data_IF_486958442126
#
_entry.id   IF_486958442126
#
_cell.length_a   1.000
_cell.length_b   1.000
_cell.length_c   1.000
_cell.angle_alpha   90.00
_cell.angle_beta   90.00
_cell.angle_gamma   90.00
#
_symmetry.space_group_name_H-M   'P 1'
#
loop_
_entity.id
_entity.type
_entity.pdbx_description
1 polymer ?
#
# COMPACT_ATOMS: atom_id res chain seq x y z
N UNK A 1 14.28 -2.74 21.40
CA UNK A 1 13.77 -1.77 20.69
C UNK A 1 14.24 -1.55 19.56
N UNK A 2 13.32 -0.84 18.37
CA UNK A 2 13.88 -0.98 17.53
C UNK A 2 14.68 1.13 17.43
N UNK A 3 15.82 0.93 16.87
CA UNK A 3 16.88 1.89 16.56
C UNK A 3 15.65 3.49 16.02
N UNK A 4 14.83 3.78 15.13
CA UNK A 4 14.35 4.32 14.23
C UNK A 4 12.57 4.38 14.39
N UNK A 5 12.31 5.38 14.82
CA UNK A 5 10.53 5.61 14.54
C UNK A 5 10.08 5.26 13.01
N UNK A 6 10.70 5.45 12.08
CA UNK A 6 10.24 6.14 10.40
C UNK A 6 9.10 4.19 10.44
N UNK A 7 7.83 5.16 10.11
CA UNK A 7 7.12 4.11 9.01
C UNK A 7 6.83 4.27 7.65
N UNK A 8 7.20 3.18 7.09
CA UNK A 8 7.43 3.07 5.64
C UNK A 8 6.18 2.93 5.00
N UNK A 9 5.64 3.48 3.87
CA UNK A 9 4.81 3.18 2.95
C UNK A 9 5.01 3.15 1.75
N UNK A 10 4.42 2.17 0.74
CA UNK A 10 5.06 1.46 -0.19
C UNK A 10 3.83 1.23 -1.67
N UNK A 11 4.04 2.60 -2.32
CA UNK A 11 3.23 2.58 -3.34
C UNK A 11 3.69 1.90 -4.94
N UNK A 12 3.16 1.08 -5.71
CA UNK A 12 4.16 1.08 -6.61
C UNK A 12 3.49 0.04 -7.77
N UNK A 13 3.98 0.01 -8.71
CA UNK A 13 3.37 -0.58 -10.00
C UNK A 13 3.25 -2.29 -10.11
N UNK A 14 2.78 -3.06 -10.45
CA UNK A 14 2.54 -4.57 -10.46
C UNK A 14 3.65 -5.20 -11.37
N UNK A 15 4.40 -5.95 -11.11
CA UNK A 15 5.72 -6.67 -11.74
C UNK A 15 6.77 -5.64 -11.56
N UNK A 16 6.77 -4.68 -10.43
CA UNK A 16 7.58 -3.36 -10.16
C UNK A 16 8.53 -4.78 -8.60
N UNK A 17 8.05 -5.63 -8.62
CA UNK A 17 8.51 -6.49 -7.28
C UNK A 17 8.77 -5.20 -6.01
N UNK A 18 7.95 -4.10 -5.89
CA UNK A 18 7.88 -3.72 -5.22
C UNK A 18 7.34 -4.14 -3.64
N UNK A 19 6.82 -5.55 -3.80
CA UNK A 19 6.27 -6.36 -2.39
C UNK A 19 7.38 -7.04 -2.42
N UNK A 20 7.97 -7.51 -3.00
CA UNK A 20 9.41 -8.35 -2.15
C UNK A 20 10.71 -7.16 -1.67
N UNK A 21 10.91 -5.95 -2.63
CA UNK A 21 11.78 -4.75 -1.49
C UNK A 21 11.07 -4.88 -0.72
N UNK A 22 9.71 -4.67 -0.21
CA UNK A 22 9.19 -4.49 0.87
C UNK A 22 9.68 -5.55 2.03
N UNK A 23 9.55 -6.62 1.91
CA UNK A 23 9.72 -7.77 3.24
C UNK A 23 11.51 -8.20 2.98
N UNK A 24 12.34 -7.40 1.92
CA UNK A 24 14.07 -7.33 1.79
C UNK A 24 13.85 -6.34 3.44
N UNK A 25 13.36 -5.24 2.92
CA UNK A 25 13.39 -3.78 3.73
C UNK A 25 13.10 -3.83 5.42
N UNK A 26 12.02 -4.72 5.40
CA UNK A 26 11.68 -5.09 6.51
C UNK A 26 12.10 -6.35 7.57
N UNK A 27 12.83 -7.34 6.41
CA UNK A 27 13.88 -8.14 7.15
C UNK A 27 15.19 -7.47 7.84
N UNK A 28 16.23 -6.86 7.07
CA UNK A 28 17.18 -5.84 7.04
C UNK A 28 16.97 -5.02 8.25
N UNK A 29 15.60 -4.29 8.47
CA UNK A 29 15.48 -3.09 9.46
C UNK A 29 14.89 -3.86 10.61
N UNK A 30 14.89 -5.65 10.29
CA UNK A 30 13.79 -5.77 11.81
C UNK A 30 12.84 -5.10 12.43
N UNK A 31 11.62 -5.06 10.92
CA UNK A 31 10.16 -4.11 11.41
C UNK A 31 9.27 -5.40 10.98
N UNK A 32 8.15 -5.03 10.90
CA UNK A 32 7.12 -5.48 10.54
C UNK A 32 6.72 -4.86 9.38
N UNK A 33 6.11 -5.97 8.10
CA UNK A 33 5.60 -5.71 6.76
C UNK A 33 3.86 -6.46 6.68
N UNK A 34 3.34 -5.04 6.87
CA UNK A 34 1.68 -5.19 6.38
C UNK A 34 1.62 -4.71 5.33
N UNK A 35 1.17 -5.91 4.36
CA UNK A 35 0.64 -6.15 3.12
C UNK A 35 -0.78 -6.12 2.99
N UNK A 36 -1.81 -6.36 1.93
CA UNK A 36 -3.09 -6.09 1.45
C UNK A 36 -3.65 -7.39 2.19
N UNK A 37 -3.13 -7.83 2.62
CA UNK A 37 -4.03 -8.94 3.39
C UNK A 37 -3.74 -9.19 4.74
N UNK A 38 -2.80 -8.93 5.15
CA UNK A 38 -2.18 -8.37 6.43
C UNK A 38 -3.50 -7.37 7.43
N UNK A 39 -3.28 -6.02 6.12
CA UNK A 39 -4.64 -4.73 6.41
C UNK A 39 -6.00 -5.38 6.71
N UNK A 40 -6.35 -6.55 5.64
CA UNK A 40 -7.75 -7.01 5.98
C UNK A 40 -7.89 -7.71 6.91
N UNK A 41 -7.02 -8.44 7.54
CA UNK A 41 -6.71 -9.36 8.42
C UNK A 41 -7.02 -8.30 9.55
N UNK A 42 -6.11 -7.26 10.19
CA UNK A 42 -5.89 -6.38 11.40
C UNK A 42 -7.41 -5.55 11.31
N UNK A 43 -7.82 -5.01 10.03
CA UNK A 43 -9.29 -4.78 10.39
C UNK A 43 -10.62 -5.50 10.81
N UNK A 44 -10.34 -6.98 10.03
CA UNK A 44 -11.28 -8.11 10.72
C UNK A 44 -11.37 -7.79 12.11
N UNK A 45 -10.42 -8.14 12.40
CA UNK A 45 -9.47 -8.37 14.03
C UNK A 45 -9.90 -7.13 14.98
N UNK A 46 -10.04 -5.92 14.39
CA UNK A 46 -10.23 -4.71 15.63
C UNK A 46 -11.74 -4.47 15.75
N UNK A 47 -12.55 -5.45 15.27
CA UNK A 47 -13.75 -5.22 15.53
C UNK A 47 -14.38 -4.22 14.68
N UNK A 48 -13.65 -3.18 14.14
CA UNK A 48 -14.55 -2.15 13.55
C UNK A 48 -15.65 -2.30 12.48
N UNK A 49 -15.47 -4.22 11.96
CA UNK A 49 -16.65 -3.87 10.79
C UNK A 49 -16.94 -5.09 10.85
N UNK A 50 -17.23 -5.75 12.05
CA UNK A 50 -17.85 -7.29 12.76
C UNK A 50 -19.20 -7.72 11.66
N UNK A 51 -19.70 -6.50 11.18
CA UNK A 51 -20.81 -7.07 10.81
C UNK A 51 -20.67 -7.22 9.46
N UNK A 52 -19.49 -6.81 8.62
CA UNK A 52 -18.98 -6.75 7.26
C UNK A 52 -18.54 -7.49 6.68
N UNK A 53 -18.31 -8.58 7.48
CA UNK A 53 -16.89 -9.35 7.73
C UNK A 53 -18.05 -10.52 8.12
N UNK A 54 -18.89 -11.02 8.94
CA UNK A 54 -20.02 -12.14 9.17
C UNK A 54 -20.70 -12.11 7.88
N UNK A 55 -21.16 -11.40 7.22
CA UNK A 55 -22.27 -11.21 6.44
C UNK A 55 -21.75 -11.79 5.02
N UNK A 56 -20.66 -12.17 4.97
CA UNK A 56 -19.84 -12.09 3.30
C UNK A 56 -18.74 -13.58 3.47
N UNK A 57 -18.68 -14.21 4.48
CA UNK A 57 -17.62 -14.89 5.28
C UNK A 57 -17.65 -16.20 3.83
N UNK A 58 -18.99 -16.22 3.11
CA UNK A 58 -19.46 -17.64 2.66
C UNK A 58 -18.55 -17.76 1.04
N UNK A 59 -17.65 -16.73 0.61
CA UNK A 59 -17.08 -16.79 -0.67
C UNK A 59 -15.56 -16.15 -0.43
N UNK A 60 -14.92 -16.55 -0.25
CA UNK A 60 -13.70 -16.21 -1.01
C UNK A 60 -12.76 -16.08 -1.77
N UNK A 61 -13.38 -14.72 -2.49
CA UNK A 61 -13.13 -14.63 -4.17
C UNK A 61 -11.97 -12.72 -3.84
N UNK A 62 -10.71 -12.79 -4.41
CA UNK A 62 -9.78 -11.83 -4.06
C UNK A 62 -10.40 -10.95 -5.05
N UNK A 63 -11.65 -10.75 -5.81
CA UNK A 63 -12.28 -10.11 -6.55
C UNK A 63 -13.01 -9.35 -5.86
N UNK A 64 -13.86 -9.65 -4.88
CA UNK A 64 -14.86 -9.22 -3.96
C UNK A 64 -14.39 -8.54 -3.17
N UNK A 65 -13.43 -8.10 -2.26
CA UNK A 65 -12.95 -6.75 -1.47
C UNK A 65 -12.55 -5.86 -2.40
N UNK A 66 -12.10 -6.22 -3.34
CA UNK A 66 -11.84 -5.37 -4.42
C UNK A 66 -13.11 -4.62 -5.17
N UNK A 67 -13.81 -5.20 -5.90
CA UNK A 67 -15.02 -4.51 -6.36
C UNK A 67 -15.58 -3.79 -4.81
N UNK A 68 -15.84 -4.13 -3.93
CA UNK A 68 -16.70 -3.53 -2.72
C UNK A 68 -15.41 -2.23 -2.44
N UNK A 69 -14.70 -1.62 -3.04
CA UNK A 69 -13.83 -0.74 -2.47
C UNK A 69 -13.97 -0.02 -4.39
N UNK A 70 -14.40 -0.08 -5.09
CA UNK A 70 -14.38 0.84 -6.06
C UNK A 70 -15.69 1.22 -6.87
N UNK A 71 -16.62 0.76 -6.24
CA UNK A 71 -18.06 1.21 -6.33
C UNK A 71 -19.02 2.53 -5.78
N UNK A 72 -18.19 3.30 -5.03
CA UNK A 72 -18.63 3.96 -3.51
C UNK A 72 -18.22 5.34 -3.42
N UNK A 73 -17.30 5.69 -4.24
CA UNK A 73 -17.28 7.46 -4.52
C UNK A 73 -17.88 8.40 -4.95
N UNK A 74 -19.10 8.23 -5.67
CA UNK A 74 -19.36 9.44 -6.59
C UNK A 74 -21.11 10.40 -5.78
N UNK A 75 -21.13 10.09 -4.52
CA UNK A 75 -21.80 10.97 -3.67
C UNK A 75 -21.12 11.65 -1.92
N UNK A 76 -21.51 12.75 -2.30
CA UNK A 76 -20.39 13.92 -0.94
C UNK A 76 -20.83 13.22 0.36
N UNK A 77 -20.26 14.12 1.23
CA UNK A 77 -20.27 14.07 2.64
C UNK A 77 -21.68 14.36 2.95
N UNK A 78 -22.75 13.87 3.30
CA UNK A 78 -23.91 14.32 4.09
C UNK A 78 -23.98 13.49 5.23
N UNK A 79 -24.25 13.99 6.79
CA UNK A 79 -23.52 13.13 7.97
C UNK A 79 -25.66 12.18 8.29
N UNK A 80 -25.46 11.13 7.23
CA UNK A 80 -26.10 10.16 7.14
C UNK A 80 -25.47 9.16 8.23
N UNK A 81 -26.57 8.39 8.95
CA UNK A 81 -25.86 7.24 10.12
C UNK A 81 -25.38 6.68 9.18
N UNK A 82 -23.73 6.00 10.27
CA UNK A 82 -22.88 4.90 9.69
C UNK A 82 -23.71 3.60 8.85
N UNK A 83 -25.06 3.41 9.42
CA UNK A 83 -25.47 2.28 9.00
C UNK A 83 -26.15 2.57 7.79
N UNK A 84 -25.96 3.99 6.59
CA UNK A 84 -26.47 4.15 5.57
C UNK A 84 -25.06 3.77 4.57
N UNK A 85 -24.23 3.76 5.25
CA UNK A 85 -22.78 4.06 4.30
C UNK A 85 -22.66 3.07 3.27
N UNK A 86 -22.48 3.04 2.20
CA UNK A 86 -22.39 1.89 1.43
C UNK A 86 -20.57 0.32 1.78
N UNK A 87 -21.12 -0.32 1.87
CA UNK A 87 -20.26 -1.28 2.69
C UNK A 87 -18.27 -0.98 1.99
N UNK A 88 -18.42 -0.61 1.04
CA UNK A 88 -17.02 -0.06 0.70
C UNK A 88 -16.19 0.64 1.09
N UNK A 89 -16.95 1.75 1.27
CA UNK A 89 -16.93 2.73 2.39
C UNK A 89 -16.57 2.43 4.35
N UNK A 90 -17.08 1.33 4.18
CA UNK A 90 -16.59 0.77 5.85
C UNK A 90 -15.56 0.45 5.36
N UNK A 91 -15.48 -0.64 4.55
CA UNK A 91 -14.11 -1.51 4.54
C UNK A 91 -12.51 -0.50 4.39
N UNK A 92 -13.02 0.67 3.54
CA UNK A 92 -12.24 1.68 3.74
C UNK A 92 -11.82 2.24 4.94
N UNK A 93 -12.57 2.78 5.20
CA UNK A 93 -12.42 3.39 6.74
C UNK A 93 -11.84 2.59 7.99
N UNK A 94 -12.33 0.64 8.15
CA UNK A 94 -11.84 0.35 9.09
C UNK A 94 -10.40 -0.14 8.34
N UNK A 95 -10.00 -0.15 6.79
CA UNK A 95 -8.54 -0.13 7.10
C UNK A 95 -7.64 0.69 7.40
N UNK A 96 -8.18 2.02 6.66
CA UNK A 96 -7.54 3.05 6.99
C UNK A 96 -7.37 3.73 8.94
N UNK A 97 -8.32 3.24 9.20
CA UNK A 97 -8.26 3.27 11.12
C UNK A 97 -7.14 1.67 11.48
N UNK A 98 -7.47 0.62 11.19
CA UNK A 98 -6.45 -0.39 11.23
C UNK A 98 -4.84 0.14 10.73
N UNK A 99 -4.90 1.30 9.77
CA UNK A 99 -3.26 1.63 9.47
C UNK A 99 -2.68 2.23 10.55
N UNK A 100 -4.06 3.66 11.18
CA UNK A 100 -3.84 4.55 12.11
C UNK A 100 -3.13 3.76 13.45
N UNK A 101 -4.03 2.67 14.02
CA UNK A 101 -3.45 2.02 15.14
C UNK A 101 -2.42 0.98 14.44
N UNK A 102 -1.71 0.72 13.68
CA UNK A 102 -0.55 -0.56 13.53
C UNK A 102 0.83 0.60 13.24
N UNK A 103 0.62 1.98 12.69
CA UNK A 103 1.66 2.90 12.55
C UNK A 103 1.74 3.36 14.27
N UNK A 104 0.77 3.69 14.96
CA UNK A 104 1.02 4.21 16.78
C UNK A 104 1.83 2.88 17.29
N UNK A 105 1.83 1.75 17.11
CA UNK A 105 2.11 0.52 17.69
C UNK A 105 3.91 0.85 17.53
N UNK A 106 4.40 1.57 16.62
CA UNK A 106 5.90 1.75 16.24
C UNK A 106 6.23 1.45 14.11
N UNK A 107 7.90 1.44 14.40
CA UNK A 107 7.97 1.27 13.50
C UNK A 107 7.83 -0.24 12.26
N UNK A 108 6.65 0.35 10.93
CA UNK A 108 6.63 -0.76 10.31
C UNK A 108 6.29 -0.35 8.98
N UNK A 109 5.88 -1.37 7.99
CA UNK A 109 6.49 -1.22 6.20
C UNK A 109 4.58 -1.56 6.28
N UNK A 110 3.88 -0.83 5.58
CA UNK A 110 3.17 -0.49 5.14
C UNK A 110 2.90 -0.49 3.55
N UNK A 111 2.30 -2.03 3.12
CA UNK A 111 1.68 -1.79 1.23
C UNK A 111 0.34 -1.03 0.55
N UNK A 112 0.76 -0.12 -0.03
CA UNK A 112 -0.63 0.25 -1.02
C UNK A 112 -1.60 0.58 0.09
N UNK A 113 -2.46 0.58 -0.35
CA UNK A 113 -3.98 0.93 0.51
C UNK A 113 -4.06 2.23 0.84
N UNK A 114 -3.75 3.20 0.18
CA UNK A 114 -3.16 4.83 0.63
C UNK A 114 -3.02 4.92 2.16
N UNK A 115 -1.95 4.37 2.54
CA UNK A 115 -1.02 4.05 3.57
C UNK A 115 -0.69 5.80 3.45
N UNK A 116 -0.52 5.91 2.54
CA UNK A 116 0.52 6.81 2.86
C UNK A 116 -0.35 8.27 3.18
N UNK A 117 -1.76 8.47 2.52
CA UNK A 117 -2.80 9.15 2.90
C UNK A 117 -3.06 8.91 4.10
N UNK A 118 -3.55 7.40 4.59
CA UNK A 118 -3.80 7.52 5.85
C UNK A 118 -3.02 7.67 6.87
N UNK A 119 -1.60 8.51 6.85
CA UNK A 119 -0.44 8.82 7.51
C UNK A 119 -0.04 10.06 7.08
N UNK A 120 -0.85 10.79 6.28
CA UNK A 120 -0.30 11.81 5.16
C UNK A 120 0.36 13.07 6.83
N UNK A 121 -0.65 13.17 8.23
CA UNK A 121 0.05 13.73 9.12
C UNK A 121 0.81 13.32 10.09
N UNK A 122 1.78 12.45 9.29
CA UNK A 122 2.48 11.60 10.50
C UNK A 122 4.09 12.11 10.45
N UNK A 123 4.62 12.45 11.13
CA UNK A 123 6.31 13.47 11.21
C UNK A 123 6.95 12.22 10.77
N UNK A 124 6.52 10.58 11.14
CA UNK A 124 7.55 9.88 11.00
C UNK A 124 6.84 9.16 9.87
N UNK A 125 6.24 9.70 8.75
CA UNK A 125 5.79 9.12 7.93
C UNK A 125 7.05 9.11 6.25
N UNK A 126 7.44 7.70 5.70
CA UNK A 126 8.29 7.62 5.17
C UNK A 126 7.57 7.33 3.52
N UNK A 127 7.02 7.61 2.35
CA UNK A 127 6.30 7.49 1.66
C UNK A 127 7.16 7.01 -0.06
N UNK A 128 7.31 5.82 -0.57
CA UNK A 128 8.39 5.54 -1.02
C UNK A 128 7.19 5.12 -2.49
N UNK A 129 7.64 5.02 -3.82
CA UNK A 129 6.72 4.64 -4.76
C UNK A 129 7.46 3.53 -5.86
N UNK A 130 7.67 2.60 -6.07
CA UNK A 130 8.68 1.76 -6.59
C UNK A 130 7.94 1.28 -8.04
N UNK A 131 8.44 1.65 -9.30
CA UNK A 131 8.10 1.45 -10.21
C UNK A 131 9.06 0.86 -11.02
N UNK A 132 9.15 0.21 -12.55
CA UNK A 132 9.57 -0.60 -13.26
C UNK A 132 9.68 -0.48 -14.82
N UNK A 133 10.47 -0.65 -15.79
CA UNK A 133 9.99 -0.37 -17.03
C UNK A 133 9.02 -1.63 -17.31
N UNK A 134 8.51 -1.34 -18.48
CA UNK A 134 7.18 -2.04 -18.99
C UNK A 134 8.04 -3.49 -19.14
N UNK A 135 8.82 -3.50 -20.25
CA UNK A 135 9.31 -4.57 -20.23
C UNK A 135 9.71 -6.17 -19.56
N UNK A 136 10.77 -5.17 -18.25
CA UNK A 136 10.94 -5.71 -17.27
C UNK A 136 10.14 -6.17 -16.00
N UNK A 137 8.52 -5.69 -15.94
CA UNK A 137 7.66 -6.26 -15.75
C UNK A 137 6.56 -7.41 -16.59
N UNK A 138 6.74 -6.98 -17.55
CA UNK A 138 6.61 -8.53 -18.40
C UNK A 138 6.84 -9.60 -18.05
N UNK A 139 8.02 -9.23 -18.57
CA UNK A 139 9.17 -10.71 -18.29
C UNK A 139 8.95 -11.13 -17.04
N UNK A 140 9.10 -10.60 -16.02
CA UNK A 140 8.72 -10.94 -14.31
C UNK A 140 7.15 -11.45 -14.45
N UNK A 141 6.73 -10.66 -14.94
CA UNK A 141 5.27 -11.50 -14.82
C UNK A 141 4.89 -12.67 -15.54
N UNK A 142 5.32 -12.52 -16.76
CA UNK A 142 4.91 -13.98 -17.40
C UNK A 142 5.94 -15.39 -16.89
N UNK A 143 6.95 -15.06 -16.24
CA UNK A 143 7.65 -16.04 -15.38
C UNK A 143 7.00 -16.42 -14.25
N UNK A 144 6.50 -15.70 -13.12
CA UNK A 144 5.86 -15.84 -12.50
C UNK A 144 4.41 -16.44 -12.27
N UNK A 145 3.64 -16.14 -13.50
CA UNK A 145 2.28 -17.18 -13.57
C UNK A 145 2.18 -17.58 -14.98
N UNK A 146 3.51 -17.92 -14.99
CA UNK A 146 3.44 -19.19 -16.74
C UNK A 146 2.31 -18.66 -17.67
N UNK A 147 2.62 -17.12 -17.72
CA UNK A 147 1.91 -16.16 -18.92
C UNK A 147 2.73 -16.14 -20.67
N UNK A 148 1.53 -15.58 -21.29
CA UNK A 148 2.48 -15.14 -22.73
C UNK A 148 3.07 -13.50 -22.43
N UNK A 149 3.75 -13.24 -23.04
CA UNK A 149 3.89 -11.74 -22.52
C UNK A 149 2.91 -10.76 -22.88
N UNK A 150 1.77 -10.73 -23.76
CA UNK A 150 0.66 -10.24 -24.12
C UNK A 150 -0.22 -10.74 -22.95
N UNK A 151 -0.65 -11.32 -22.63
CA UNK A 151 -1.17 -11.60 -21.20
C UNK A 151 -0.38 -11.31 -19.68
N UNK A 152 0.64 -10.99 -19.63
CA UNK A 152 0.98 -10.57 -18.70
C UNK A 152 1.15 -8.70 -18.82
N UNK A 153 1.77 -8.63 -20.30
CA UNK A 153 1.36 -7.02 -20.49
C UNK A 153 -0.84 -7.01 -20.07
N UNK A 154 -1.46 -7.61 -20.54
CA UNK A 154 -2.87 -7.33 -20.29
C UNK A 154 -3.14 -6.87 -19.02
N UNK A 155 -2.55 -8.07 -17.92
CA UNK A 155 -2.94 -8.32 -16.58
C UNK A 155 -2.01 -7.07 -15.77
N UNK A 156 -0.97 -6.50 -16.53
CA UNK A 156 -0.17 -5.40 -15.89
C UNK A 156 -1.18 -4.46 -15.71
N UNK A 157 -1.53 -3.98 -16.85
CA UNK A 157 -2.44 -2.36 -17.37
C UNK A 157 -3.54 -2.11 -16.38
N UNK A 158 -4.19 -4.04 -17.05
CA UNK A 158 -5.69 -3.82 -15.67
C UNK A 158 -5.37 -4.13 -14.26
N UNK A 159 -4.19 -4.33 -13.33
CA UNK A 159 -4.14 -4.40 -12.66
C UNK A 159 -3.33 -2.91 -11.53
N UNK A 160 -2.53 -1.84 -12.36
CA UNK A 160 -1.79 -0.55 -12.41
C UNK A 160 -3.46 0.32 -12.84
N UNK A 161 -3.80 -0.07 -13.74
CA UNK A 161 -5.54 1.14 -13.83
C UNK A 161 -6.37 1.18 -12.28
N UNK A 162 -6.35 -0.16 -12.36
CA UNK A 162 -7.15 -0.89 -10.77
C UNK A 162 -6.73 0.17 -9.71
N UNK A 163 -5.79 -0.39 -9.58
CA UNK A 163 -4.77 0.76 -8.52
C UNK A 163 -4.45 2.20 -8.73
N UNK A 164 -4.39 2.60 -9.64
CA UNK A 164 -4.65 4.23 -9.51
C UNK A 164 -5.98 4.74 -9.68
N UNK A 165 -7.19 3.78 -9.71
CA UNK A 165 -8.58 4.38 -10.38
C UNK A 165 -8.34 4.90 -8.37
N UNK A 166 -8.06 3.27 -7.73
CA UNK A 166 -8.29 3.40 -6.36
C UNK A 166 -7.68 4.54 -5.61
N UNK A 167 -6.16 4.62 -5.48
CA UNK A 167 -5.81 5.49 -4.92
C UNK A 167 -6.14 7.08 -5.32
N UNK A 168 -6.01 7.61 -6.42
CA UNK A 168 -6.61 8.81 -7.15
C UNK A 168 -7.86 9.49 -6.59
N UNK A 169 -8.40 8.34 -6.42
CA UNK A 169 -9.80 8.35 -5.41
C UNK A 169 -10.26 8.39 -4.22
N UNK A 170 -9.10 7.75 -3.44
CA UNK A 170 -9.29 7.93 -2.04
C UNK A 170 -8.12 8.91 -1.27
N UNK A 171 -7.37 9.51 -1.79
CA UNK A 171 -5.86 9.85 -1.32
C UNK A 171 -6.18 11.78 -2.24
N UNK A 172 -7.20 12.38 -3.05
CA UNK A 172 -7.05 13.21 -3.81
C UNK A 172 -5.30 13.49 -4.54
N UNK A 173 -4.52 12.66 -4.86
CA UNK A 173 -3.00 12.64 -5.12
C UNK A 173 -3.17 11.47 -6.22
N UNK A 174 -2.03 11.90 -7.27
CA UNK A 174 -1.94 10.80 -8.22
C UNK A 174 -1.18 10.14 -8.45
N UNK A 175 -1.59 8.45 -8.13
CA UNK A 175 -0.76 7.49 -8.34
C UNK A 175 0.46 7.60 -9.08
N UNK A 176 1.26 6.99 -8.75
CA UNK A 176 3.00 7.18 -9.26
C UNK A 176 3.54 8.75 -10.22
N UNK A 177 2.77 9.70 -9.68
CA UNK A 177 3.07 11.20 -9.70
C UNK A 177 4.34 10.92 -8.34
N UNK A 178 5.51 11.84 -8.74
CA UNK A 178 6.48 12.06 -8.28
C UNK A 178 6.27 12.93 -6.57
N UNK A 179 4.96 13.69 -7.08
CA UNK A 179 4.49 14.59 -5.94
C UNK A 179 3.66 14.55 -5.41
N UNK A 180 3.42 13.00 -5.46
CA UNK A 180 2.33 12.12 -4.22
C UNK A 180 3.17 11.48 -3.45
N UNK A 181 4.69 11.32 -3.48
CA UNK A 181 5.60 10.40 -2.62
C UNK A 181 7.27 11.16 -2.20
N UNK A 182 7.55 10.46 -1.23
CA UNK A 182 8.76 11.45 -1.06
C UNK A 182 10.30 11.00 -1.67
N UNK A 183 9.84 9.79 -2.09
CA UNK A 183 10.87 9.29 -3.29
C UNK A 183 10.06 8.43 -4.46
N UNK A 184 10.84 8.20 -5.46
CA UNK A 184 10.09 7.61 -6.71
C UNK A 184 11.39 6.17 -6.96
N UNK A 185 11.52 5.24 -6.90
CA UNK A 185 12.35 4.62 -7.67
C UNK A 185 12.32 3.39 -8.58
N UNK A 186 13.27 3.75 -9.40
CA UNK A 186 12.94 2.04 -10.61
C UNK A 186 13.95 1.37 -10.11
N UNK A 187 13.38 0.24 -10.07
CA UNK A 187 13.99 -1.11 -9.90
C UNK A 187 14.05 -2.03 -10.81
N UNK A 188 14.33 -1.36 -12.12
CA UNK A 188 14.46 -2.46 -13.14
C UNK A 188 16.00 -1.82 -13.17
N UNK A 189 16.35 -0.69 -13.22
CA UNK A 189 17.96 -0.21 -12.70
C UNK A 189 18.76 -0.44 -11.54
N UNK A 190 17.80 -0.68 -10.26
CA UNK A 190 18.99 -1.04 -8.85
C UNK A 190 18.50 -2.39 -8.53
N UNK A 191 17.78 -3.25 -9.17
CA UNK A 191 17.53 -4.43 -8.64
C UNK A 191 16.61 -4.10 -7.64
N UNK A 192 16.27 -5.70 -7.13
CA UNK A 192 15.58 -5.62 -5.48
C UNK A 192 16.62 -5.16 -4.44
N UNK A 193 17.90 -5.91 -4.43
CA UNK A 193 18.68 -5.55 -3.36
C UNK A 193 19.08 -4.13 -3.65
N UNK A 194 19.70 -3.01 -4.37
CA UNK A 194 19.85 -1.81 -4.73
C UNK A 194 18.81 -0.95 -4.51
N UNK A 195 17.49 -1.72 -4.69
CA UNK A 195 16.09 -0.57 -4.54
C UNK A 195 16.03 -0.37 -3.08
N UNK A 196 16.24 -2.02 -2.44
CA UNK A 196 16.03 -1.95 -0.89
C UNK A 196 17.11 -1.06 -0.28
N UNK A 197 18.01 -1.12 -0.55
CA UNK A 197 19.05 -0.12 0.17
C UNK A 197 18.86 1.17 0.14
N UNK A 198 19.10 1.25 -0.97
CA UNK A 198 18.39 3.23 -1.30
C UNK A 198 16.83 3.63 -0.65
N UNK A 199 16.19 2.69 -0.15
CA UNK A 199 14.79 2.85 0.45
C UNK A 199 15.50 3.12 2.26
N UNK A 200 16.13 1.53 2.60
CA UNK A 200 17.18 2.05 3.74
C UNK A 200 17.80 3.09 4.31
N UNK A 201 18.82 3.59 3.24
CA UNK A 201 19.70 4.94 3.33
C UNK A 201 18.92 5.82 3.47
N UNK A 202 17.54 5.53 2.55
CA UNK A 202 16.64 7.16 3.01
C UNK A 202 16.09 7.34 4.43
N UNK A 203 16.10 5.71 5.18
CA UNK A 203 15.56 5.94 6.21
C UNK A 203 16.51 6.44 7.03
N UNK A 204 17.67 6.27 7.32
CA UNK A 204 18.81 6.81 8.48
C UNK A 204 19.19 8.19 8.09
N UNK A 205 19.26 8.68 6.66
CA UNK A 205 19.28 9.98 6.32
C UNK A 205 17.81 11.01 7.19
N UNK A 206 16.67 10.27 6.92
CA UNK A 206 15.29 10.56 7.73
C UNK A 206 15.45 11.24 9.55
N UNK A 207 15.91 9.90 9.85
CA UNK A 207 15.85 9.49 11.44
C UNK A 207 17.41 10.52 11.73
N UNK A 208 18.41 10.65 11.20
CA UNK A 208 19.60 11.57 11.40
C UNK A 208 19.50 12.89 11.26
N UNK A 209 18.47 13.35 10.46
CA UNK A 209 18.03 14.85 10.57
C UNK A 209 16.62 15.17 11.78
N UNK A 210 15.79 14.61 11.61
CA UNK A 210 14.53 14.20 13.24
C UNK A 210 15.69 14.51 14.27
N UNK A 211 17.12 13.56 14.84
CA UNK A 211 17.58 13.64 15.69
C UNK A 211 18.63 14.93 15.66
N UNK A 212 18.65 16.24 14.80
CA UNK A 212 18.85 17.01 15.26
C UNK A 212 17.96 18.49 15.31
N UNK A 213 16.73 18.08 15.57
CA UNK A 213 15.58 18.84 15.35
C UNK A 213 15.25 18.89 16.79
N UNK A 214 15.65 18.40 17.57
CA UNK A 214 15.43 18.28 19.35
C UNK A 214 17.03 18.62 19.77
#
# INVERSE_FOLDING_TARGET
MSKFNTIITIGRQFGSAGREIGYKVAKDLGIKLYDKEMLARAAKESGLCKELFETHDEKPTNSFLYSLVMDTYSLGYSSGSYADMPINHKVFLAQFDAIKKIASEGPCILVGRCADYALEDNENLLSVFIHADLDARIRRIARIYDLTDAKAKDMIMKTDKKRASYYNYYSNKKWGSAESYHMSLDSSVLGIDGTAEAIEKLVELKERDSNKKL
#
